data_IF_019489061831
#
_entry.id   IF_019489061831
#
_cell.length_a   1.000
_cell.length_b   1.000
_cell.length_c   1.000
_cell.angle_alpha   90.00
_cell.angle_beta   90.00
_cell.angle_gamma   90.00
#
_symmetry.space_group_name_H-M   'P 1'
#
loop_
_entity.id
_entity.type
_entity.pdbx_description
1 polymer ?
#
# COMPACT_ATOMS: atom_id res chain seq x y z
N UNK A 1 20.34 59.85 -7.82
CA UNK A 1 20.25 57.82 -7.97
C UNK A 1 20.80 57.75 -7.05
N UNK A 2 20.83 56.54 -6.80
CA UNK A 2 21.53 54.85 -6.01
C UNK A 2 21.89 55.40 -4.46
N UNK A 3 21.25 54.65 -3.82
CA UNK A 3 21.71 53.99 -2.67
C UNK A 3 23.18 53.32 -2.88
N UNK A 4 23.72 53.56 -1.55
CA UNK A 4 25.08 52.28 -1.31
C UNK A 4 25.35 52.43 0.59
N UNK A 5 24.14 51.27 0.67
CA UNK A 5 24.76 51.10 2.48
C UNK A 5 25.63 50.30 2.40
N UNK A 6 26.64 50.27 3.72
CA UNK A 6 27.87 50.01 4.18
C UNK A 6 28.03 48.79 3.92
N UNK A 7 29.40 48.55 4.12
CA UNK A 7 30.27 47.58 3.30
C UNK A 7 30.11 46.25 4.77
N UNK A 8 29.48 45.35 4.31
CA UNK A 8 29.42 44.11 5.31
C UNK A 8 31.02 43.26 4.93
N UNK A 9 31.93 43.70 5.61
CA UNK A 9 33.29 42.72 5.60
C UNK A 9 33.00 41.12 6.26
N UNK A 10 32.57 40.45 5.29
CA UNK A 10 32.65 38.45 5.72
C UNK A 10 34.17 38.26 5.39
N UNK A 11 35.08 38.06 6.61
CA UNK A 11 36.14 37.11 6.30
C UNK A 11 35.88 35.61 7.53
N UNK A 12 36.01 35.00 6.37
CA UNK A 12 36.74 34.20 5.82
C UNK A 12 35.81 32.65 6.05
N UNK A 13 36.27 32.06 4.70
CA UNK A 13 36.39 30.21 4.68
C UNK A 13 37.02 29.46 5.66
N UNK A 14 36.46 28.70 6.24
CA UNK A 14 36.14 27.47 7.00
C UNK A 14 35.69 26.10 6.13
N UNK A 15 36.06 25.76 4.98
CA UNK A 15 35.45 24.74 4.53
C UNK A 15 36.24 23.57 5.21
N UNK A 16 35.70 23.00 5.49
CA UNK A 16 36.71 21.62 6.11
C UNK A 16 37.35 20.73 4.68
N UNK A 17 37.90 20.07 4.93
CA UNK A 17 38.53 19.41 3.84
C UNK A 17 38.12 17.92 3.41
N UNK A 18 37.11 18.10 2.73
CA UNK A 18 36.75 16.54 1.52
C UNK A 18 36.67 16.88 0.43
N UNK A 19 37.54 16.45 -0.27
CA UNK A 19 37.39 16.45 -1.87
C UNK A 19 36.86 15.45 -2.38
N UNK A 20 35.77 15.25 -2.70
CA UNK A 20 34.84 14.89 -3.48
C UNK A 20 35.52 14.19 -4.23
N UNK A 21 35.75 12.82 -5.05
CA UNK A 21 36.09 12.03 -6.34
C UNK A 21 35.82 12.39 -7.30
N UNK A 22 35.83 13.61 -8.68
CA UNK A 22 35.64 13.80 -9.18
C UNK A 22 35.20 12.40 -10.05
N UNK A 23 34.63 11.78 -10.62
CA UNK A 23 33.95 11.41 -11.54
C UNK A 23 34.10 11.82 -12.88
N UNK A 24 34.80 11.88 -13.54
CA UNK A 24 35.46 12.30 -15.17
C UNK A 24 34.30 11.74 -16.01
N UNK A 25 33.42 13.36 -16.56
CA UNK A 25 32.60 13.25 -17.42
C UNK A 25 33.10 12.35 -18.59
N UNK A 26 32.48 11.51 -18.91
CA UNK A 26 33.37 10.37 -20.49
C UNK A 26 32.36 11.31 -21.27
N UNK A 27 32.51 11.80 -22.13
CA UNK A 27 32.05 12.87 -23.06
C UNK A 27 30.93 12.09 -23.79
N UNK A 28 29.70 12.52 -24.12
CA UNK A 28 28.33 12.44 -24.82
C UNK A 28 29.04 11.89 -26.36
N UNK A 29 28.25 11.36 -27.29
CA UNK A 29 27.86 11.37 -28.47
C UNK A 29 28.65 10.19 -29.10
N UNK A 30 28.21 9.24 -28.89
CA UNK A 30 27.87 8.38 -30.26
C UNK A 30 26.47 7.02 -30.32
N UNK A 31 25.37 7.63 -31.08
CA UNK A 31 24.42 7.00 -32.11
C UNK A 31 22.76 6.78 -31.17
N UNK A 32 22.14 7.75 -31.63
CA UNK A 32 20.37 6.82 -31.73
C UNK A 32 20.14 6.02 -32.07
N UNK A 33 18.77 5.28 -31.90
CA UNK A 33 18.13 4.50 -32.12
C UNK A 33 18.13 2.88 -31.81
N UNK A 34 16.93 2.71 -31.07
CA UNK A 34 16.49 1.57 -30.19
C UNK A 34 15.83 1.63 -28.94
N UNK A 35 15.33 2.83 -28.48
CA UNK A 35 14.40 3.21 -27.46
C UNK A 35 12.92 2.78 -27.51
N UNK A 36 12.51 2.70 -28.81
CA UNK A 36 10.98 2.41 -29.21
C UNK A 36 10.31 1.21 -29.19
N UNK A 37 11.51 -0.02 -29.39
CA UNK A 37 11.08 -1.57 -29.50
C UNK A 37 11.11 -2.58 -28.10
N UNK A 38 11.80 -2.08 -27.18
CA UNK A 38 11.92 -2.64 -25.47
C UNK A 38 10.86 -2.21 -24.82
N UNK A 39 9.67 -1.31 -25.16
CA UNK A 39 8.75 -0.93 -23.98
C UNK A 39 7.39 -1.76 -24.65
N UNK A 40 7.30 -2.40 -26.10
CA UNK A 40 6.34 -3.58 -26.62
C UNK A 40 6.75 -4.74 -26.14
N UNK A 41 7.89 -4.77 -26.34
CA UNK A 41 8.38 -6.60 -25.76
C UNK A 41 7.66 -6.48 -24.29
N UNK A 42 8.03 -5.90 -23.38
CA UNK A 42 7.68 -5.80 -22.02
C UNK A 42 6.07 -5.78 -21.36
N UNK A 43 5.30 -5.43 -22.78
CA UNK A 43 3.83 -4.86 -22.66
C UNK A 43 3.10 -6.32 -22.13
N UNK A 44 3.73 -7.22 -23.45
CA UNK A 44 3.22 -8.44 -24.06
C UNK A 44 3.93 -9.36 -22.92
N UNK A 45 4.64 -9.32 -22.43
CA UNK A 45 5.34 -9.94 -20.86
C UNK A 45 3.90 -9.83 -20.04
N UNK A 46 3.98 -8.39 -19.35
CA UNK A 46 3.44 -8.55 -18.70
C UNK A 46 1.88 -9.13 -18.78
N UNK A 47 1.42 -9.18 -20.22
CA UNK A 47 -0.15 -9.78 -20.16
C UNK A 47 0.17 -11.24 -20.13
N UNK A 48 1.00 -11.98 -20.19
CA UNK A 48 1.83 -13.35 -19.85
C UNK A 48 1.89 -14.11 -18.30
N UNK A 49 2.51 -12.97 -17.80
CA UNK A 49 2.94 -13.18 -16.37
C UNK A 49 1.30 -13.08 -15.47
N UNK A 50 0.48 -11.86 -15.93
CA UNK A 50 -0.84 -11.89 -15.48
C UNK A 50 -1.65 -13.00 -15.97
N UNK A 51 -1.84 -13.38 -16.76
CA UNK A 51 -2.61 -14.33 -17.68
C UNK A 51 -2.33 -15.89 -16.74
N UNK A 52 -0.89 -15.78 -16.52
CA UNK A 52 -0.60 -17.17 -15.74
C UNK A 52 -0.69 -16.98 -13.71
N UNK A 53 -0.87 -15.77 -14.00
CA UNK A 53 -0.85 -15.55 -12.32
C UNK A 53 -2.42 -15.52 -12.01
N UNK A 54 -3.32 -15.08 -13.35
CA UNK A 54 -4.84 -15.83 -12.74
C UNK A 54 -4.67 -16.58 -13.20
N UNK A 55 -4.49 -17.47 -13.71
CA UNK A 55 -4.63 -18.81 -13.74
C UNK A 55 -3.82 -19.95 -12.52
N UNK A 56 -3.18 -19.86 -12.13
CA UNK A 56 -2.70 -20.21 -10.49
C UNK A 56 -3.81 -19.79 -9.45
N UNK A 57 -3.81 -18.53 -10.02
CA UNK A 57 -5.38 -17.90 -8.34
C UNK A 57 -6.59 -18.18 -8.87
N UNK A 58 -7.00 -19.05 -10.32
CA UNK A 58 -8.02 -19.44 -10.77
C UNK A 58 -8.26 -20.91 -9.60
N UNK A 59 -6.99 -21.64 -10.22
CA UNK A 59 -6.71 -23.25 -9.81
C UNK A 59 -6.74 -23.24 -8.48
N UNK A 60 -5.86 -22.54 -7.91
CA UNK A 60 -5.96 -22.42 -6.02
C UNK A 60 -7.07 -21.59 -5.67
N UNK A 61 -8.23 -21.44 -6.19
CA UNK A 61 -9.65 -20.78 -5.73
C UNK A 61 -10.34 -22.40 -5.94
N UNK A 62 -10.51 -22.99 -7.23
CA UNK A 62 -10.55 -24.33 -7.09
C UNK A 62 -10.17 -26.16 -6.42
N UNK A 63 -9.38 -25.81 -6.14
CA UNK A 63 -8.51 -26.22 -5.06
C UNK A 63 -9.04 -26.08 -3.22
N UNK A 64 -9.21 -24.79 -3.16
CA UNK A 64 -9.67 -24.46 -1.74
C UNK A 64 -11.38 -24.73 -1.73
N UNK A 65 -12.54 -25.29 -3.21
CA UNK A 65 -13.46 -24.75 -2.95
C UNK A 65 -13.80 -26.53 -3.45
N UNK A 66 -12.68 -27.54 -3.60
CA UNK A 66 -12.74 -28.85 -3.13
C UNK A 66 -12.26 -29.28 -2.21
N UNK A 67 -11.16 -28.78 -1.41
CA UNK A 67 -11.00 -28.88 -0.09
C UNK A 67 -12.45 -28.93 1.16
N UNK A 68 -12.93 -27.65 0.67
CA UNK A 68 -14.26 -27.35 1.06
C UNK A 68 -15.17 -28.45 1.42
N UNK A 69 -15.52 -28.80 0.22
CA UNK A 69 -16.37 -30.20 0.07
C UNK A 69 -16.16 -31.15 0.66
N UNK A 70 -14.81 -32.11 0.19
CA UNK A 70 -14.24 -33.02 1.13
C UNK A 70 -14.03 -32.42 2.73
N UNK A 71 -14.09 -31.69 3.58
CA UNK A 71 -14.17 -31.38 5.05
C UNK A 71 -15.34 -31.49 5.28
N UNK A 72 -16.28 -30.95 4.44
CA UNK A 72 -17.77 -31.33 4.57
C UNK A 72 -18.44 -32.92 4.17
N UNK A 73 -17.87 -33.41 3.69
CA UNK A 73 -18.12 -34.76 3.15
C UNK A 73 -17.16 -35.52 4.61
N UNK A 74 -16.57 -35.49 4.79
CA UNK A 74 -15.65 -36.18 5.77
C UNK A 74 -16.12 -35.95 7.40
N UNK A 75 -17.06 -34.54 7.66
CA UNK A 75 -17.88 -34.61 8.71
C UNK A 75 -18.71 -34.94 9.06
N UNK A 76 -19.81 -35.44 7.62
CA UNK A 76 -20.93 -36.25 7.68
C UNK A 76 -20.49 -37.78 8.17
N UNK A 77 -19.30 -38.34 7.61
CA UNK A 77 -19.28 -39.75 8.02
C UNK A 77 -18.15 -39.91 9.78
N UNK A 78 -18.13 -38.90 10.26
CA UNK A 78 -17.37 -38.83 11.66
C UNK A 78 -18.44 -39.05 12.73
N UNK A 79 -18.42 -39.82 13.63
CA UNK A 79 -19.04 -40.03 14.84
C UNK A 79 -18.78 -38.63 15.59
N UNK A 80 -19.95 -38.24 16.69
CA UNK A 80 -19.76 -36.90 17.20
C UNK A 80 -18.84 -36.64 18.12
N UNK A 81 -17.92 -38.16 18.84
CA UNK A 81 -17.29 -37.28 19.58
C UNK A 81 -15.68 -37.64 19.05
N UNK A 82 -15.19 -37.91 17.73
CA UNK A 82 -14.08 -38.14 17.46
C UNK A 82 -12.94 -37.31 17.49
N UNK A 83 -12.01 -36.83 17.83
CA UNK A 83 -10.87 -35.82 17.57
C UNK A 83 -11.43 -34.98 16.57
N UNK A 84 -10.97 -35.91 15.78
CA UNK A 84 -10.96 -35.22 13.81
C UNK A 84 -11.87 -34.49 13.72
N UNK A 85 -13.58 -34.81 14.28
CA UNK A 85 -14.41 -33.90 13.74
C UNK A 85 -13.66 -32.14 14.41
N UNK A 86 -13.08 -32.42 15.47
CA UNK A 86 -13.09 -30.70 16.04
C UNK A 86 -11.78 -30.32 15.23
N UNK A 87 -10.94 -30.91 14.48
CA UNK A 87 -10.47 -30.65 13.71
C UNK A 87 -10.77 -30.42 12.40
N UNK A 88 -11.44 -31.12 11.86
CA UNK A 88 -12.25 -30.36 10.25
C UNK A 88 -13.28 -29.13 10.77
N UNK A 89 -13.92 -29.18 11.88
CA UNK A 89 -14.97 -27.88 12.22
C UNK A 89 -14.18 -26.62 12.41
N UNK A 90 -12.53 -26.86 13.03
CA UNK A 90 -12.07 -25.44 13.13
C UNK A 90 -11.43 -25.01 11.41
N UNK A 91 -11.25 -26.14 10.68
CA UNK A 91 -10.55 -26.00 8.99
C UNK A 91 -11.49 -25.07 8.62
N UNK A 92 -12.71 -25.59 8.86
CA UNK A 92 -14.22 -25.09 7.70
C UNK A 92 -14.34 -23.98 8.73
N UNK A 93 -14.38 -23.62 9.50
CA UNK A 93 -14.56 -22.21 10.58
C UNK A 93 -13.25 -21.21 9.82
N UNK A 94 -12.30 -21.65 9.85
CA UNK A 94 -10.73 -20.89 9.56
C UNK A 94 -11.26 -20.28 7.63
N UNK A 95 -11.71 -21.57 7.19
CA UNK A 95 -11.84 -21.03 5.64
C UNK A 95 -13.43 -20.17 5.35
N UNK A 96 -14.11 -20.38 6.41
CA UNK A 96 -15.82 -19.24 6.60
C UNK A 96 -15.42 -17.98 7.12
N UNK A 97 -13.90 -17.60 8.01
CA UNK A 97 -13.40 -16.51 8.29
C UNK A 97 -12.67 -15.66 7.17
N UNK A 98 -11.98 -16.51 6.49
CA UNK A 98 -11.12 -15.93 5.78
C UNK A 98 -12.43 -15.26 4.22
N UNK A 99 -13.64 -15.89 3.65
CA UNK A 99 -13.96 -15.70 3.42
C UNK A 99 -14.59 -14.47 3.82
N UNK A 100 -15.24 -14.26 5.17
CA UNK A 100 -15.93 -12.97 5.43
C UNK A 100 -14.51 -11.88 5.30
N UNK A 101 -13.18 -12.11 5.83
CA UNK A 101 -12.70 -10.98 5.53
C UNK A 101 -12.37 -10.72 4.42
N UNK A 102 -12.12 -11.60 3.20
CA UNK A 102 -11.96 -11.19 1.96
C UNK A 102 -13.11 -10.13 1.68
N UNK A 103 -14.38 -10.72 1.89
CA UNK A 103 -15.61 -9.49 1.77
C UNK A 103 -15.46 -8.05 2.61
N UNK A 104 -15.07 -7.93 3.46
CA UNK A 104 -14.86 -6.79 4.05
C UNK A 104 -13.56 -5.88 4.05
N UNK A 105 -12.57 -6.82 3.05
CA UNK A 105 -11.65 -6.05 2.77
C UNK A 105 -11.97 -5.42 0.90
N UNK A 106 -12.93 -6.30 0.28
CA UNK A 106 -13.24 -5.95 -0.84
C UNK A 106 -14.59 -4.46 -0.57
N UNK A 107 -15.20 -4.77 0.48
CA UNK A 107 -16.02 -3.15 0.29
C UNK A 107 -15.79 -2.10 0.64
N UNK A 108 -14.37 -2.38 1.46
CA UNK A 108 -13.59 -1.00 2.27
C UNK A 108 -13.11 -0.74 0.97
N UNK A 109 -12.78 -1.37 -0.01
CA UNK A 109 -11.70 -1.41 -1.29
C UNK A 109 -12.96 -0.27 -2.31
N UNK A 110 -14.19 -0.91 -2.60
CA UNK A 110 -15.25 -0.10 -2.97
C UNK A 110 -15.52 1.33 -2.53
N UNK A 111 -15.78 1.30 -0.93
CA UNK A 111 -15.88 2.64 -0.60
C UNK A 111 -15.04 3.32 -0.71
N UNK A 112 -13.48 3.28 -0.76
CA UNK A 112 -12.19 4.18 -0.76
C UNK A 112 -12.39 4.28 -2.42
N UNK A 113 -12.64 3.59 -3.42
CA UNK A 113 -12.67 3.83 -4.99
C UNK A 113 -14.06 4.72 -4.95
N UNK A 114 -15.25 4.71 -4.19
CA UNK A 114 -16.34 5.76 -4.51
C UNK A 114 -15.36 7.02 -3.87
N UNK A 115 -15.31 6.93 -2.70
CA UNK A 115 -14.84 8.53 -2.03
C UNK A 115 -13.59 9.42 -3.19
N UNK A 116 -12.83 8.01 -3.34
CA UNK A 116 -12.21 8.82 -4.47
C UNK A 116 -12.62 9.11 -6.07
N UNK A 117 -13.64 8.94 -6.74
CA UNK A 117 -14.31 9.46 -7.60
C UNK A 117 -15.10 10.79 -7.34
N UNK A 118 -15.44 10.73 -6.30
CA UNK A 118 -16.39 11.55 -5.50
C UNK A 118 -15.50 12.93 -5.37
N UNK A 119 -14.13 12.84 -4.80
CA UNK A 119 -13.48 13.92 -5.00
C UNK A 119 -12.52 13.89 -6.14
N UNK A 120 -12.34 12.92 -7.19
CA UNK A 120 -12.54 14.04 -8.31
C UNK A 120 -13.20 14.27 -9.18
N UNK A 121 -15.07 14.13 -8.89
CA UNK A 121 -15.89 14.80 -9.53
C UNK A 121 -15.97 16.12 -9.00
N UNK A 122 -15.85 16.06 -7.70
CA UNK A 122 -15.96 17.65 -7.03
C UNK A 122 -14.84 18.53 -7.31
N UNK A 123 -13.61 17.84 -7.54
CA UNK A 123 -12.18 18.95 -8.32
C UNK A 123 -12.42 19.04 -9.75
N UNK A 124 -13.17 18.13 -10.53
CA UNK A 124 -13.36 18.74 -12.00
C UNK A 124 -14.87 19.30 -11.92
N UNK A 125 -15.75 19.43 -10.90
CA UNK A 125 -16.57 20.98 -11.03
C UNK A 125 -16.13 22.18 -10.21
N UNK A 126 -14.76 22.40 -9.67
CA UNK A 126 -14.01 23.23 -9.37
C UNK A 126 -14.48 23.49 -7.82
N UNK A 127 -15.27 22.77 -7.06
CA UNK A 127 -15.53 22.76 -5.71
C UNK A 127 -14.78 21.91 -5.03
N UNK A 128 -14.25 23.21 -3.70
CA UNK A 128 -12.97 21.96 -2.91
C UNK A 128 -13.44 20.74 -2.32
N UNK A 129 -12.32 19.61 -2.90
CA UNK A 129 -12.84 18.42 -1.87
C UNK A 129 -13.32 18.42 -0.53
N UNK A 130 -14.30 17.48 -0.18
CA UNK A 130 -14.67 17.85 1.16
C UNK A 130 -13.41 16.97 1.75
N UNK A 131 -13.25 17.72 3.05
CA UNK A 131 -12.26 17.15 4.20
C UNK A 131 -13.27 16.94 5.28
N UNK A 132 -13.31 15.94 5.62
CA UNK A 132 -14.17 15.90 7.01
C UNK A 132 -12.91 16.31 8.26
N UNK A 133 -14.18 17.30 8.63
CA UNK A 133 -13.22 17.63 10.02
C UNK A 133 -13.20 17.02 10.85
N UNK A 134 -12.42 16.62 11.08
CA UNK A 134 -11.97 15.99 12.27
C UNK A 134 -12.43 16.60 13.57
N UNK A 135 -13.57 16.79 14.54
CA UNK A 135 -13.95 16.72 15.64
C UNK A 135 -12.97 17.18 17.07
N UNK A 136 -12.03 17.74 16.82
CA UNK A 136 -10.72 18.10 18.16
C UNK A 136 -11.65 18.39 19.32
N UNK A 137 -12.11 17.43 19.46
CA UNK A 137 -12.77 17.53 21.19
C UNK A 137 -11.70 16.30 21.78
N UNK A 138 -10.35 16.30 22.05
CA UNK A 138 -9.69 15.73 22.87
C UNK A 138 -9.17 16.82 23.83
N UNK A 139 -9.86 17.18 24.59
CA UNK A 139 -9.51 17.98 26.08
C UNK A 139 -8.25 17.50 26.59
N UNK A 140 -7.45 17.55 26.36
CA UNK A 140 -6.05 17.82 26.98
C UNK A 140 -6.21 17.99 28.78
N UNK A 141 -6.45 16.98 29.47
CA UNK A 141 -6.66 17.24 30.82
C UNK A 141 -5.04 17.43 31.30
N UNK A 142 -4.58 18.73 31.18
CA UNK A 142 -2.94 19.29 31.67
C UNK A 142 -3.78 19.05 32.87
N UNK A 143 -3.44 18.32 34.06
CA UNK A 143 -3.87 18.43 35.57
C UNK A 143 -3.35 16.98 35.82
N UNK A 144 -2.74 16.72 36.84
CA UNK A 144 -1.96 16.43 37.73
C UNK A 144 -0.43 16.43 38.03
N UNK A 145 0.59 17.17 37.98
CA UNK A 145 1.53 16.98 38.37
C UNK A 145 2.16 17.71 39.40
N UNK A 146 1.45 17.58 40.91
CA UNK A 146 1.06 18.38 42.31
C UNK A 146 1.47 16.65 43.10
N UNK A 147 2.56 17.28 43.89
CA UNK A 147 3.20 16.91 45.07
C UNK A 147 3.25 15.41 45.47
N UNK A 148 4.33 15.18 45.19
CA UNK A 148 4.71 14.08 46.05
C UNK A 148 6.47 14.24 46.70
N UNK A 149 6.33 15.33 47.30
CA UNK A 149 7.50 15.30 48.42
C UNK A 149 6.97 15.05 49.43
N UNK A 150 7.20 14.03 50.30
CA UNK A 150 7.53 14.18 51.35
C UNK A 150 7.05 12.87 52.51
#
# INVERSE_FOLDING_TARGET
>A
MANQRPNKKKPAEGYSKFSLPSFRVLNTKFREQKSVFMIHGLMNQQDHLTIMNLKKIIHLLEISKKEKTELEKELKHLEDNAPRKKEILYLLKRMKNQETTKKLLDKQKQERLQKQNEIMEAAKEGKKPYIPKMKSSIHRKDSLWTGLQE
#
